data_IF_694451537568
#
_entry.id   IF_694451537568
#
_cell.length_a   1.000
_cell.length_b   1.000
_cell.length_c   1.000
_cell.angle_alpha   90.00
_cell.angle_beta   90.00
_cell.angle_gamma   90.00
#
_symmetry.space_group_name_H-M   'P 1'
#
loop_
_entity.id
_entity.type
_entity.pdbx_description
1 polymer ?
#
# COMPACT_ATOMS: atom_id res chain seq x y z
N UNK A 1 -14.43 -12.32 42.79
CA UNK A 1 -14.94 -11.73 41.35
C UNK A 1 -13.93 -10.29 41.53
N UNK A 2 -12.87 -9.94 41.94
CA UNK A 2 -11.51 -9.41 42.06
C UNK A 2 -11.01 -9.98 40.78
N UNK A 3 -10.12 -11.24 40.72
CA UNK A 3 -9.27 -12.10 39.86
C UNK A 3 -10.44 -12.40 38.40
N UNK A 4 -11.66 -11.99 37.84
CA UNK A 4 -12.17 -12.16 36.64
C UNK A 4 -12.14 -10.98 36.14
N UNK A 5 -11.90 -9.63 37.11
CA UNK A 5 -11.09 -8.42 36.30
C UNK A 5 -9.91 -8.26 35.34
N UNK A 6 -9.47 -8.66 36.29
CA UNK A 6 -7.54 -8.98 35.46
C UNK A 6 -7.41 -10.01 34.61
N UNK A 7 -8.15 -10.70 35.14
CA UNK A 7 -8.09 -12.13 33.77
C UNK A 7 -8.57 -11.28 32.18
N UNK A 8 -9.69 -10.56 32.23
CA UNK A 8 -10.19 -9.99 30.98
C UNK A 8 -9.33 -8.93 30.61
N UNK A 9 -8.42 -8.54 31.19
CA UNK A 9 -7.54 -6.90 30.86
C UNK A 9 -6.47 -7.68 30.32
N UNK A 10 -6.13 -8.76 30.80
CA UNK A 10 -4.75 -9.61 30.28
C UNK A 10 -5.30 -9.98 28.92
N UNK A 11 -6.73 -10.35 28.91
CA UNK A 11 -6.46 -10.71 27.56
C UNK A 11 -6.86 -10.27 26.46
N UNK A 12 -7.51 -9.28 26.81
CA UNK A 12 -7.56 -7.89 26.11
C UNK A 12 -6.39 -7.62 25.10
N UNK A 13 -5.28 -7.28 26.16
CA UNK A 13 -4.08 -6.85 25.47
C UNK A 13 -3.54 -7.63 24.66
N UNK A 14 -3.76 -8.70 24.86
CA UNK A 14 -2.82 -10.21 24.07
C UNK A 14 -3.46 -10.05 22.53
N UNK A 15 -4.88 -9.74 22.35
CA UNK A 15 -5.85 -9.48 21.54
C UNK A 15 -5.22 -9.10 20.31
N UNK A 16 -5.01 -7.41 20.83
CA UNK A 16 -4.77 -6.87 19.62
C UNK A 16 -3.38 -6.66 19.21
N UNK A 17 -2.34 -7.15 19.91
CA UNK A 17 -1.07 -7.29 19.24
C UNK A 17 -1.18 -8.92 17.31
N UNK A 18 -1.96 -8.95 17.83
CA UNK A 18 -2.22 -9.76 16.45
C UNK A 18 -2.79 -9.35 14.87
N UNK A 19 -3.59 -7.99 14.99
CA UNK A 19 -4.40 -7.57 13.52
C UNK A 19 -3.35 -6.65 13.02
N UNK A 20 -2.83 -7.36 12.06
CA UNK A 20 -2.23 -6.84 10.30
C UNK A 20 -0.88 -6.87 10.69
N UNK A 21 -0.56 -8.48 9.89
CA UNK A 21 0.66 -7.95 8.67
C UNK A 21 0.29 -8.23 7.51
N UNK A 22 0.05 -7.30 6.83
CA UNK A 22 -0.29 -7.16 5.23
C UNK A 22 1.14 -7.10 4.53
N UNK A 23 0.72 -8.58 3.35
CA UNK A 23 2.52 -8.06 2.58
C UNK A 23 2.76 -7.18 2.26
N UNK A 24 3.88 -6.76 1.95
CA UNK A 24 4.22 -5.47 1.87
C UNK A 24 4.55 -5.27 0.11
N UNK A 25 3.26 -4.16 -0.64
CA UNK A 25 3.13 -4.08 -1.93
C UNK A 25 4.96 -3.88 -2.62
N UNK A 26 4.40 -4.69 -3.52
CA UNK A 26 5.73 -4.55 -4.95
C UNK A 26 5.21 -3.84 -5.89
N UNK A 27 6.06 -3.57 -6.60
CA UNK A 27 6.25 -2.92 -7.72
C UNK A 27 5.35 -3.96 -8.86
N UNK A 28 5.12 -5.39 -8.73
CA UNK A 28 4.85 -6.04 -9.46
C UNK A 28 3.08 -6.06 -9.49
N UNK A 29 2.74 -5.60 -8.03
CA UNK A 29 1.10 -5.03 -8.01
C UNK A 29 0.76 -4.03 -8.53
N UNK A 30 1.21 -2.93 -8.51
CA UNK A 30 1.62 -1.39 -9.02
C UNK A 30 1.47 -1.34 -10.65
N UNK A 31 2.32 -1.51 -11.07
CA UNK A 31 2.76 -1.19 -12.68
C UNK A 31 1.69 -1.75 -13.56
N UNK A 32 1.02 -3.18 -13.42
CA UNK A 32 -0.16 -3.30 -14.37
C UNK A 32 -1.17 -2.68 -14.01
N UNK A 33 -0.97 -2.61 -12.96
CA UNK A 33 -2.78 -1.27 -12.95
C UNK A 33 -2.50 -0.03 -13.39
N UNK A 34 -1.27 0.39 -13.13
CA UNK A 34 -0.96 1.88 -13.82
C UNK A 34 -1.25 2.00 -15.32
N UNK A 35 -0.14 0.56 -15.72
CA UNK A 35 -0.23 0.37 -17.37
C UNK A 35 -1.95 0.42 -17.99
N UNK A 36 -2.49 0.00 -17.65
CA UNK A 36 -4.09 -0.26 -17.65
C UNK A 36 -4.83 1.05 -17.92
N UNK A 37 -4.51 1.81 -17.03
CA UNK A 37 -5.40 2.72 -16.74
C UNK A 37 -4.90 4.64 -16.25
N UNK A 38 -3.76 4.25 -16.47
CA UNK A 38 -2.81 5.94 -16.21
C UNK A 38 -1.94 5.71 -17.33
N UNK A 39 -1.30 4.63 -18.33
CA UNK A 39 0.00 5.38 -19.00
C UNK A 39 -0.37 5.64 -20.09
N UNK A 40 -2.02 5.48 -20.91
CA UNK A 40 -2.16 5.77 -21.81
C UNK A 40 -2.75 7.55 -21.71
N UNK A 41 -2.39 7.89 -20.66
CA UNK A 41 -2.33 9.67 -20.39
C UNK A 41 -0.66 9.67 -19.88
N UNK A 42 -0.18 9.26 -18.87
CA UNK A 42 0.87 9.24 -18.32
C UNK A 42 1.99 8.53 -18.67
N UNK A 43 2.14 8.35 -19.97
CA UNK A 43 3.00 7.71 -20.76
C UNK A 43 3.96 8.11 -21.48
N UNK A 44 4.46 7.33 -22.81
CA UNK A 44 5.02 7.56 -24.03
C UNK A 44 4.47 8.90 -25.00
N UNK A 45 3.01 8.27 -25.11
CA UNK A 45 1.91 8.34 -26.27
C UNK A 45 1.50 10.06 -25.91
N UNK A 46 0.67 10.45 -24.86
CA UNK A 46 0.31 11.82 -24.03
C UNK A 46 1.37 11.25 -22.57
N UNK A 47 2.05 12.99 -22.35
CA UNK A 47 2.86 12.89 -21.18
C UNK A 47 1.96 14.39 -20.00
N UNK A 48 0.47 14.06 -20.29
CA UNK A 48 -0.12 14.97 -19.56
C UNK A 48 0.43 14.95 -17.94
N UNK A 49 0.90 16.57 -17.73
CA UNK A 49 1.19 16.56 -16.66
C UNK A 49 2.61 16.56 -16.11
N UNK A 50 3.27 15.72 -17.31
CA UNK A 50 4.73 16.26 -17.54
C UNK A 50 4.77 14.46 -16.17
N UNK A 51 4.38 13.89 -16.02
CA UNK A 51 4.96 12.70 -14.81
C UNK A 51 4.84 11.38 -16.27
N UNK A 52 5.38 10.41 -16.30
CA UNK A 52 5.87 8.95 -16.48
C UNK A 52 5.81 7.56 -15.88
N UNK A 53 4.59 7.22 -15.43
CA UNK A 53 3.82 6.09 -14.75
C UNK A 53 4.53 4.76 -15.18
N UNK A 54 5.30 4.54 -16.47
CA UNK A 54 5.35 3.21 -16.62
C UNK A 54 7.07 2.46 -15.96
N UNK A 55 7.02 3.31 -15.14
CA UNK A 55 8.77 2.82 -14.03
C UNK A 55 8.60 2.85 -13.32
N UNK A 56 8.75 2.61 -11.73
CA UNK A 56 9.29 3.02 -10.56
C UNK A 56 10.16 4.20 -11.03
N UNK A 57 11.07 4.27 -11.74
CA UNK A 57 12.54 5.14 -11.47
C UNK A 57 11.82 6.83 -12.63
N UNK A 58 11.10 6.30 -13.37
CA UNK A 58 10.24 7.06 -13.82
C UNK A 58 9.68 8.63 -13.19
N UNK A 59 8.73 7.42 -12.42
CA UNK A 59 7.74 7.93 -11.57
C UNK A 59 8.40 8.84 -9.95
N UNK A 60 9.45 8.54 -9.72
CA UNK A 60 10.32 9.26 -8.97
C UNK A 60 11.69 10.54 -9.20
N UNK A 61 11.54 10.54 -10.94
CA UNK A 61 12.08 11.32 -11.37
C UNK A 61 11.28 12.55 -12.46
N UNK A 62 9.87 12.06 -12.17
CA UNK A 62 9.24 13.47 -12.51
C UNK A 62 8.93 14.55 -11.62
N UNK A 63 8.89 15.89 -11.71
CA UNK A 63 9.03 17.09 -11.50
C UNK A 63 8.03 17.58 -10.50
#
# INVERSE_FOLDING_TARGET
MSQLRTYAAILWTLACATLASAAPVSQHDVIPILSRRCVMCHGQTLKEGGVDLRTKTSMLASK
#
